data_IF_522246909122
#
_entry.id   IF_522246909122
#
_cell.length_a   1.000
_cell.length_b   1.000
_cell.length_c   1.000
_cell.angle_alpha   90.00
_cell.angle_beta   90.00
_cell.angle_gamma   90.00
#
_symmetry.space_group_name_H-M   'P 1'
#
loop_
_entity.id
_entity.type
_entity.pdbx_description
1 polymer ?
#
# COMPACT_ATOMS: atom_id res chain seq x y z
N UNK A 1 23.09 64.61 -38.90
CA UNK A 1 21.97 63.45 -37.88
C UNK A 1 21.78 62.45 -37.72
N UNK A 2 22.28 61.90 -36.77
CA UNK A 2 22.18 59.92 -37.35
C UNK A 2 21.45 59.70 -36.35
N UNK A 3 20.80 58.34 -36.60
CA UNK A 3 19.61 58.37 -35.88
C UNK A 3 19.39 56.92 -35.27
N UNK A 4 20.06 57.02 -33.63
CA UNK A 4 21.06 55.75 -33.30
C UNK A 4 19.57 54.93 -33.11
N UNK A 5 19.55 53.63 -33.24
CA UNK A 5 18.26 52.59 -33.07
C UNK A 5 18.22 52.11 -32.00
N UNK A 6 16.78 52.08 -30.82
CA UNK A 6 17.11 52.01 -29.93
C UNK A 6 16.67 49.96 -30.31
N UNK A 7 17.22 49.09 -30.04
CA UNK A 7 17.32 48.23 -29.87
C UNK A 7 17.71 47.83 -28.62
N UNK A 8 16.53 47.44 -27.77
CA UNK A 8 16.55 46.53 -26.26
C UNK A 8 15.06 47.13 -25.55
N UNK A 9 14.70 46.01 -25.80
CA UNK A 9 13.39 44.69 -24.46
C UNK A 9 12.35 44.51 -25.61
N UNK A 10 12.96 43.59 -26.00
CA UNK A 10 11.88 42.08 -26.16
C UNK A 10 12.85 41.16 -25.83
N UNK A 11 13.15 41.03 -24.56
CA UNK A 11 13.89 39.87 -23.33
C UNK A 11 13.55 39.60 -22.22
N UNK A 12 12.71 40.29 -21.63
CA UNK A 12 11.70 40.32 -20.45
C UNK A 12 11.09 39.24 -20.16
N UNK A 13 9.81 38.99 -21.02
CA UNK A 13 9.20 37.78 -20.85
C UNK A 13 9.32 36.50 -21.18
N UNK A 14 10.41 36.18 -21.09
CA UNK A 14 10.78 34.61 -21.50
C UNK A 14 11.37 34.27 -20.31
N UNK A 15 11.97 34.73 -19.29
CA UNK A 15 12.44 34.15 -18.12
C UNK A 15 10.91 33.55 -17.35
N UNK A 16 10.72 32.49 -17.04
CA UNK A 16 9.60 31.92 -15.60
C UNK A 16 8.44 31.23 -16.33
N UNK A 17 8.86 30.02 -17.24
CA UNK A 17 8.01 28.93 -17.13
C UNK A 17 9.15 27.74 -17.35
N UNK A 18 10.18 27.78 -17.19
CA UNK A 18 11.18 26.35 -17.00
C UNK A 18 11.79 26.58 -15.32
N UNK A 19 10.65 26.87 -14.72
CA UNK A 19 10.62 26.98 -12.77
C UNK A 19 10.24 25.48 -12.52
N UNK A 20 11.42 24.76 -12.55
CA UNK A 20 11.48 23.61 -11.98
C UNK A 20 10.70 22.31 -11.78
N UNK A 21 10.66 21.54 -12.83
CA UNK A 21 10.28 19.79 -11.97
C UNK A 21 11.54 19.46 -11.82
N UNK A 22 11.46 19.52 -10.50
CA UNK A 22 12.38 19.04 -9.59
C UNK A 22 12.35 17.39 -10.49
N UNK A 23 13.45 16.45 -10.51
CA UNK A 23 13.59 15.22 -10.86
C UNK A 23 12.75 14.50 -10.10
N UNK A 24 11.42 13.86 -10.81
CA UNK A 24 10.74 13.02 -9.93
C UNK A 24 11.49 11.77 -9.26
N UNK A 25 11.70 12.63 -8.33
CA UNK A 25 12.41 11.65 -7.07
C UNK A 25 12.40 9.78 -6.98
N UNK A 26 13.06 9.20 -7.60
CA UNK A 26 12.78 7.71 -8.45
C UNK A 26 12.02 6.77 -6.86
N UNK A 27 10.93 6.51 -6.68
CA UNK A 27 10.07 6.05 -5.46
C UNK A 27 11.52 4.91 -4.82
N UNK A 28 11.71 5.54 -3.99
CA UNK A 28 12.63 4.41 -3.23
C UNK A 28 12.11 3.26 -2.95
N UNK A 29 12.65 1.96 -3.42
CA UNK A 29 11.48 1.00 -3.57
C UNK A 29 11.46 0.55 -1.89
N UNK A 30 9.49 0.61 -1.65
CA UNK A 30 8.78 0.75 -0.44
C UNK A 30 9.99 -0.22 0.63
N UNK A 31 9.96 0.17 1.57
CA UNK A 31 10.35 -0.61 2.73
C UNK A 31 10.02 -1.85 3.83
N UNK A 32 8.73 -1.75 3.04
CA UNK A 32 7.98 -2.47 3.62
C UNK A 32 8.32 -4.42 3.48
N UNK A 33 7.89 -4.96 4.74
CA UNK A 33 8.93 -6.69 4.64
C UNK A 33 7.60 -7.15 3.88
N UNK A 34 7.45 -7.83 2.64
CA UNK A 34 6.32 -8.98 2.65
C UNK A 34 7.05 -10.21 1.83
N UNK A 35 5.51 -10.79 1.88
CA UNK A 35 5.62 -11.99 0.99
C UNK A 35 4.36 -12.70 -0.37
N UNK A 36 4.38 -13.05 -1.36
CA UNK A 36 3.34 -12.87 -1.97
C UNK A 36 2.98 -14.44 -2.23
N UNK A 37 1.35 -14.81 -2.10
CA UNK A 37 1.01 -16.00 -2.31
C UNK A 37 -0.06 -16.24 -3.61
N UNK A 38 0.31 -17.04 -4.16
CA UNK A 38 -0.61 -17.19 -5.43
C UNK A 38 -1.38 -18.53 -5.66
N UNK A 39 -0.87 -19.56 -4.66
CA UNK A 39 -1.52 -21.05 -5.26
C UNK A 39 -3.26 -20.90 -4.75
N UNK A 40 -4.08 -21.60 -5.34
CA UNK A 40 -5.50 -22.42 -5.53
C UNK A 40 -5.48 -22.72 -4.13
N UNK A 41 -4.28 -22.60 -3.01
CA UNK A 41 -4.91 -23.68 -1.73
C UNK A 41 -5.15 -21.38 -0.99
N UNK A 42 -3.88 -21.26 -1.16
CA UNK A 42 -3.75 -19.79 -0.49
C UNK A 42 -5.29 -18.41 -0.81
N UNK A 43 -5.36 -19.24 -1.72
CA UNK A 43 -6.48 -17.85 -2.35
C UNK A 43 -7.93 -18.68 -1.30
N UNK A 44 -7.96 -19.76 -1.58
CA UNK A 44 -8.88 -20.51 -1.20
C UNK A 44 -8.69 -19.96 0.45
N UNK A 45 -8.04 -19.89 1.50
CA UNK A 45 -7.56 -20.01 2.57
C UNK A 45 -7.87 -18.12 2.92
N UNK A 46 -7.52 -17.43 2.01
CA UNK A 46 -7.56 -15.71 2.29
C UNK A 46 -9.18 -15.58 2.05
N UNK A 47 -10.43 -16.14 0.87
CA UNK A 47 -10.95 -15.96 0.58
C UNK A 47 -12.18 -16.96 0.58
N UNK A 48 -13.53 -15.93 1.54
CA UNK A 48 -15.19 -16.69 1.40
C UNK A 48 -15.33 -17.26 0.09
N UNK A 49 -15.27 -16.90 -1.18
CA UNK A 49 -15.20 -17.06 -2.58
C UNK A 49 -14.49 -17.55 -3.22
N UNK A 50 -15.36 -18.44 -3.94
CA UNK A 50 -14.37 -19.10 -5.44
C UNK A 50 -13.70 -18.47 -6.04
N UNK A 51 -12.48 -17.44 -5.86
CA UNK A 51 -11.43 -16.83 -6.86
C UNK A 51 -10.37 -17.46 -7.34
N UNK A 52 -9.51 -17.07 -8.50
CA UNK A 52 -8.94 -17.45 -9.37
C UNK A 52 -7.10 -16.78 -8.67
N UNK A 53 -6.13 -17.30 -8.62
CA UNK A 53 -4.96 -16.41 -8.24
C UNK A 53 -4.85 -15.79 -9.54
N UNK A 54 -4.26 -14.66 -8.65
CA UNK A 54 -3.92 -13.62 -9.66
C UNK A 54 -2.52 -13.36 -9.49
N UNK A 55 -1.71 -12.97 -10.70
CA UNK A 55 -0.23 -12.32 -10.42
C UNK A 55 -0.54 -10.73 -10.61
N UNK A 56 0.43 -10.31 -9.84
CA UNK A 56 0.06 -8.85 -9.81
C UNK A 56 1.26 -8.17 -10.87
N UNK A 57 0.84 -7.04 -11.96
CA UNK A 57 1.92 -6.97 -12.13
C UNK A 57 3.00 -5.49 -11.02
N UNK A 58 3.96 -5.26 -11.64
CA UNK A 58 4.74 -3.99 -11.08
C UNK A 58 3.76 -2.88 -10.37
N UNK A 59 3.11 -2.45 -11.31
CA UNK A 59 2.29 -1.20 -11.15
C UNK A 59 1.11 -1.12 -10.15
N UNK A 60 0.57 -2.69 -10.19
CA UNK A 60 -0.29 -3.08 -9.30
C UNK A 60 0.12 -3.50 -7.97
N UNK A 61 1.51 -3.96 -7.71
CA UNK A 61 2.26 -4.16 -6.73
C UNK A 61 2.18 -2.61 -5.75
N UNK A 62 2.79 -1.90 -6.61
CA UNK A 62 3.21 -0.37 -6.10
C UNK A 62 2.07 -0.30 -5.71
N UNK A 63 1.17 0.25 -6.20
CA UNK A 63 -0.23 0.80 -5.91
C UNK A 63 -0.70 0.30 -4.74
N UNK A 64 -0.13 -1.12 -4.68
CA UNK A 64 -0.77 -2.12 -3.26
C UNK A 64 -0.33 -1.53 -1.82
N UNK A 65 1.04 -1.31 -1.87
CA UNK A 65 2.22 -0.72 -0.62
C UNK A 65 1.97 0.01 -0.53
N UNK A 66 1.54 1.38 -1.97
CA UNK A 66 1.15 2.42 -1.06
C UNK A 66 -0.41 2.12 -0.50
N UNK A 67 -1.91 1.59 -0.18
CA UNK A 67 -2.44 1.23 0.33
C UNK A 67 -1.88 0.88 1.14
N UNK A 68 -1.41 -0.20 1.87
CA UNK A 68 -1.26 -0.75 3.35
C UNK A 68 -0.55 0.49 3.76
N UNK A 69 0.38 1.23 3.40
CA UNK A 69 0.62 2.08 4.10
C UNK A 69 -0.26 3.30 4.59
N UNK A 70 -1.20 3.49 4.05
CA UNK A 70 -2.52 4.03 3.99
C UNK A 70 -3.40 3.58 5.08
N UNK A 71 -3.52 2.15 4.91
CA UNK A 71 -4.22 1.56 6.45
C UNK A 71 -3.84 1.79 7.49
N UNK A 72 -2.50 1.41 7.41
CA UNK A 72 -1.40 1.70 9.00
C UNK A 72 -1.98 2.65 9.32
N UNK A 73 -1.86 3.98 8.78
CA UNK A 73 -2.19 5.28 8.70
C UNK A 73 -3.57 5.91 9.21
N UNK A 74 -4.20 5.28 8.46
CA UNK A 74 -5.59 5.09 9.24
C UNK A 74 -6.30 4.61 10.86
N UNK A 75 -5.61 3.34 10.60
CA UNK A 75 -5.74 2.46 11.83
C UNK A 75 -4.80 3.14 13.21
N UNK A 76 -3.53 4.34 12.74
CA UNK A 76 -2.98 4.60 13.82
C UNK A 76 -4.39 5.55 14.36
N UNK A 77 -4.75 6.54 13.69
CA UNK A 77 -5.91 7.66 14.15
C UNK A 77 -6.67 7.36 14.84
N UNK A 78 -7.34 6.07 14.59
CA UNK A 78 -8.59 5.59 15.34
C UNK A 78 -7.90 4.82 16.69
N UNK A 79 -6.38 4.47 16.73
CA UNK A 79 -6.30 4.18 18.08
C UNK A 79 -5.87 5.83 19.11
N UNK A 80 -5.84 6.70 18.71
CA UNK A 80 -5.60 8.18 19.11
C UNK A 80 -6.78 8.46 19.52
N UNK A 81 -7.97 8.47 19.05
CA UNK A 81 -9.43 8.62 19.28
C UNK A 81 -10.02 7.74 20.47
N UNK A 82 -9.39 6.40 21.09
CA UNK A 82 -10.12 5.69 21.63
C UNK A 82 -9.52 5.92 22.93
N UNK A 83 -8.76 6.60 23.18
CA UNK A 83 -7.91 6.53 24.43
C UNK A 83 -7.49 5.35 25.23
N UNK A 84 -6.98 4.65 24.74
CA UNK A 84 -6.39 3.50 24.82
C UNK A 84 -5.22 3.14 24.49
N UNK A 85 -4.42 3.06 25.63
CA UNK A 85 -2.55 2.64 25.47
C UNK A 85 -2.51 1.41 24.65
N UNK A 86 -3.15 1.21 23.53
CA UNK A 86 -2.92 0.46 22.77
C UNK A 86 -2.14 0.78 21.42
N UNK A 87 -0.68 0.26 21.44
CA UNK A 87 0.64 0.91 20.78
C UNK A 87 0.18 1.15 19.63
N UNK A 88 0.76 2.57 18.93
CA UNK A 88 0.93 2.62 17.52
C UNK A 88 1.52 1.77 16.60
N UNK A 89 0.61 1.75 15.56
CA UNK A 89 0.99 0.79 14.40
C UNK A 89 2.14 1.27 13.73
N UNK A 90 3.08 0.14 13.74
CA UNK A 90 4.44 0.98 12.96
C UNK A 90 4.48 0.39 11.36
N UNK A 91 4.34 0.76 10.42
CA UNK A 91 4.17 -0.15 9.42
C UNK A 91 5.20 -1.03 9.19
N UNK A 92 7.01 -0.68 9.20
CA UNK A 92 8.21 -1.10 9.12
C UNK A 92 7.93 -2.20 10.50
N UNK A 93 7.66 -2.25 11.26
CA UNK A 93 7.64 -3.50 12.25
C UNK A 93 6.70 -4.53 11.73
N UNK A 94 5.70 -4.68 11.22
CA UNK A 94 4.71 -5.62 10.30
C UNK A 94 5.45 -6.28 8.72
N UNK A 95 5.57 -7.40 9.10
CA UNK A 95 5.32 -8.29 7.91
C UNK A 95 4.19 -8.78 7.28
N UNK A 96 3.94 -8.57 6.01
CA UNK A 96 2.91 -9.19 5.26
C UNK A 96 2.85 -9.73 4.04
N UNK A 97 1.64 -10.34 4.74
CA UNK A 97 1.36 -11.90 3.39
C UNK A 97 0.32 -10.74 2.78
N UNK A 98 0.43 -11.26 1.43
CA UNK A 98 -0.04 -10.92 0.59
C UNK A 98 -0.28 -12.11 -0.66
N UNK A 99 -1.96 -11.84 -0.68
CA UNK A 99 -3.04 -12.92 -1.62
C UNK A 99 -3.61 -12.03 -2.56
N UNK A 100 -3.29 -12.64 -3.50
CA UNK A 100 -3.77 -11.93 -4.86
C UNK A 100 -4.89 -13.01 -5.84
N UNK A 101 -5.67 -12.61 -5.63
CA UNK A 101 -7.23 -13.31 -6.30
C UNK A 101 -7.94 -11.99 -7.64
N UNK A 102 -8.26 -12.65 -8.35
CA UNK A 102 -9.60 -12.08 -9.25
C UNK A 102 -10.93 -12.92 -9.13
N UNK A 103 -11.49 -12.39 -9.42
CA UNK A 103 -13.16 -12.87 -9.92
C UNK A 103 -13.63 -13.44 -11.30
N UNK A 104 -14.46 -13.73 -11.61
CA UNK A 104 -15.10 -14.22 -12.87
C UNK A 104 -14.99 -12.85 -13.52
N UNK A 105 -15.39 -11.82 -13.16
CA UNK A 105 -15.60 -10.60 -14.36
C UNK A 105 -13.99 -9.64 -14.04
N UNK A 106 -12.98 -10.74 -14.21
CA UNK A 106 -11.28 -10.07 -13.76
C UNK A 106 -11.24 -9.12 -12.95
N UNK A 107 -11.70 -9.06 -12.37
CA UNK A 107 -11.69 -7.70 -11.04
C UNK A 107 -10.85 -8.28 -10.15
N UNK A 108 -9.87 -7.52 -9.71
CA UNK A 108 -8.53 -8.41 -9.10
C UNK A 108 -8.83 -7.65 -7.49
N UNK A 109 -8.89 -8.66 -6.47
CA UNK A 109 -8.60 -8.63 -4.83
C UNK A 109 -7.86 -8.73 -4.33
N UNK A 110 -7.00 -8.31 -3.32
CA UNK A 110 -6.09 -8.96 -2.67
C UNK A 110 -6.45 -8.73 -0.84
N UNK A 111 -6.04 -9.97 -0.44
CA UNK A 111 -6.21 -9.90 0.65
C UNK A 111 -4.90 -9.87 1.60
N UNK A 112 -4.49 -8.71 2.33
CA UNK A 112 -3.79 -8.21 3.11
C UNK A 112 -3.65 -8.86 4.64
N UNK A 113 -2.59 -9.64 5.41
CA UNK A 113 -2.83 -9.95 6.36
C UNK A 113 -1.24 -9.29 6.83
N UNK A 114 -1.48 -8.10 8.13
CA UNK A 114 -0.12 -7.72 8.62
C UNK A 114 0.11 -9.05 10.14
N UNK A 115 1.52 -9.02 10.71
CA UNK A 115 1.94 -9.21 11.29
C UNK A 115 3.65 -9.00 12.15
N UNK A 116 3.56 -8.92 13.52
CA UNK A 116 4.41 -7.81 13.28
C UNK A 116 5.70 -8.75 13.94
N UNK A 117 4.98 -10.15 14.68
CA UNK A 117 6.64 -11.17 15.15
C UNK A 117 5.86 -12.56 14.35
N UNK A 118 6.05 -12.94 13.16
CA UNK A 118 6.11 -13.87 12.39
C UNK A 118 6.89 -15.04 12.98
N UNK A 119 6.31 -16.16 12.98
CA UNK A 119 6.79 -17.45 12.65
C UNK A 119 7.80 -17.95 11.60
N UNK A 120 8.77 -18.44 11.62
CA UNK A 120 10.17 -18.62 10.29
C UNK A 120 9.48 -18.93 9.46
N UNK A 121 8.50 -19.51 9.27
CA UNK A 121 8.10 -20.16 8.05
C UNK A 121 7.05 -18.76 7.17
N UNK A 122 6.71 -17.62 8.15
CA UNK A 122 5.37 -16.80 7.44
C UNK A 122 5.45 -16.42 5.62
N UNK A 123 6.80 -16.82 5.41
CA UNK A 123 7.08 -16.38 4.17
C UNK A 123 7.00 -17.47 2.84
N UNK A 124 6.24 -18.90 3.63
CA UNK A 124 6.00 -19.99 2.55
C UNK A 124 4.11 -20.69 3.18
N UNK A 125 3.96 -20.02 4.42
CA UNK A 125 2.27 -20.70 4.84
C UNK A 125 1.98 -19.36 5.17
N UNK A 126 0.19 -19.24 4.89
CA UNK A 126 -0.17 -18.11 5.50
C UNK A 126 -0.20 -18.49 7.36
N UNK A 127 -0.05 -16.58 7.95
CA UNK A 127 -0.50 -16.73 9.44
C UNK A 127 -2.05 -16.74 9.56
N UNK A 128 -2.61 -17.49 10.15
CA UNK A 128 -4.17 -17.14 11.03
C UNK A 128 -3.48 -17.07 12.88
N UNK A 129 -3.97 -16.00 12.84
CA UNK A 129 -3.92 -15.56 14.22
C UNK A 129 -5.57 -14.78 14.66
N UNK A 130 -5.82 -15.32 15.81
CA UNK A 130 -7.27 -14.98 16.46
C UNK A 130 -6.74 -13.84 17.73
N UNK A 131 -5.86 -13.62 18.08
CA UNK A 131 -5.34 -12.48 18.74
C UNK A 131 -4.26 -12.26 19.04
N UNK A 132 -4.35 -10.71 18.97
CA UNK A 132 -2.85 -10.04 18.99
C UNK A 132 -2.94 -8.70 19.20
N UNK A 133 -4.04 -7.94 19.33
CA UNK A 133 -4.47 -6.07 19.26
C UNK A 133 -3.73 -6.00 17.93
N UNK A 134 -3.40 -4.42 17.82
CA UNK A 134 -2.68 -3.67 16.72
C UNK A 134 -1.38 -4.48 15.96
N UNK A 135 -1.27 -5.60 16.50
CA UNK A 135 -0.05 -6.07 15.77
C UNK A 135 -0.09 -7.37 14.94
N UNK A 136 -1.70 -7.42 14.81
CA UNK A 136 -2.39 -8.72 13.85
C UNK A 136 -3.79 -8.38 13.72
N UNK A 137 -3.59 -7.85 11.92
CA UNK A 137 -4.60 -7.34 11.48
C UNK A 137 -4.80 -7.61 10.25
N UNK A 138 -5.91 -8.04 9.16
CA UNK A 138 -5.82 -8.10 7.99
C UNK A 138 -6.93 -7.28 7.72
N UNK A 139 -7.23 -7.19 5.90
CA UNK A 139 -7.68 -6.55 5.73
C UNK A 139 -7.92 -6.80 3.83
N UNK A 140 -9.19 -6.10 3.30
CA UNK A 140 -9.35 -6.51 1.42
C UNK A 140 -9.04 -5.13 0.91
N UNK A 141 -8.16 -5.72 -0.23
CA UNK A 141 -8.04 -4.44 -1.71
C UNK A 141 -8.17 -4.71 -3.34
N UNK A 142 -9.60 -3.57 -3.45
CA UNK A 142 -10.13 -3.76 -4.68
C UNK A 142 -8.83 -2.88 -5.30
N UNK A 143 -8.37 -3.55 -6.24
CA UNK A 143 -6.97 -2.56 -6.78
C UNK A 143 -7.62 -1.47 -7.90
N UNK A 144 -8.49 -2.46 -8.57
CA UNK A 144 -9.54 -1.84 -10.06
C UNK A 144 -9.59 -0.52 -9.20
N UNK A 145 -10.56 -0.15 -8.31
CA UNK A 145 -11.13 0.89 -7.04
C UNK A 145 -9.93 1.69 -6.37
N UNK A 146 -9.02 1.27 -5.93
CA UNK A 146 -7.57 1.83 -5.26
C UNK A 146 -8.51 1.88 -3.78
N UNK A 147 -9.26 1.44 -3.10
CA UNK A 147 -10.13 0.97 -2.12
C UNK A 147 -9.52 0.23 -1.30
N UNK A 148 -9.45 0.05 0.03
CA UNK A 148 -9.29 -1.08 1.13
C UNK A 148 -10.54 -0.74 1.78
N UNK A 149 -11.20 -2.54 2.45
CA UNK A 149 -12.47 -2.73 3.20
C UNK A 149 -12.01 -3.66 3.92
N UNK A 150 -13.48 -4.00 4.64
CA UNK A 150 -12.88 -5.41 5.87
C UNK A 150 -11.74 -5.40 6.55
N UNK A 151 -11.60 -4.01 6.76
CA UNK A 151 -10.30 -4.30 8.03
C UNK A 151 -10.86 -5.13 9.55
N UNK A 152 -9.92 -5.95 9.81
CA UNK A 152 -10.33 -6.48 11.30
C UNK A 152 -8.72 -6.64 11.60
N UNK A 153 -8.68 -5.96 13.04
CA UNK A 153 -7.37 -6.05 14.29
C UNK A 153 -8.36 -7.18 15.00
N UNK A 154 -7.55 -8.80 15.20
CA UNK A 154 -7.27 -9.74 15.79
C UNK A 154 -7.72 -8.61 17.27
N UNK A 155 -8.25 -9.12 17.98
CA UNK A 155 -8.54 -8.01 19.12
C UNK A 155 -7.43 -9.02 20.57
N UNK A 156 -7.53 -8.07 21.17
CA UNK A 156 -7.19 -8.77 22.73
C UNK A 156 -7.70 -9.30 23.36
N UNK A 157 -7.70 -10.54 23.61
CA UNK A 157 -9.11 -11.22 24.49
C UNK A 157 -9.23 -10.37 26.26
#
# INVERSE_FOLDING_TARGET
MRMTVFILLVSFVLSLTLYGQKPVERKEKSPLNYSLFYSSKDVYLAFDEPLKPNVLTKQQLANLLTIIERVSDSLNLRVTSTNTKTGKIDTLRHNYQIVSAKDNKGQSTVWVNAVCDPKKDWKKELVFIEDGGSCYYNFRVNLSQKRYYNIAVNRRG
#
